data_IF_208980090314
#
_entry.id   IF_208980090314
#
_cell.length_a   1.000
_cell.length_b   1.000
_cell.length_c   1.000
_cell.angle_alpha   90.00
_cell.angle_beta   90.00
_cell.angle_gamma   90.00
#
_symmetry.space_group_name_H-M   'P 1'
#
loop_
_entity.id
_entity.type
_entity.pdbx_description
1 polymer ?
#
# COMPACT_ATOMS: atom_id res chain seq x y z
N UNK A 1 18.47 54.15 -10.19
CA UNK A 1 18.09 53.54 -9.22
C UNK A 1 16.68 53.18 -9.57
N UNK A 2 16.03 52.78 -10.67
CA UNK A 2 14.74 52.21 -11.39
C UNK A 2 15.17 51.09 -12.17
N UNK A 3 16.73 50.85 -12.33
CA UNK A 3 17.39 49.31 -12.30
C UNK A 3 17.55 47.91 -11.47
N UNK A 4 17.42 48.69 -10.09
CA UNK A 4 17.12 47.56 -9.21
C UNK A 4 16.08 46.86 -8.52
N UNK A 5 14.88 48.08 -8.77
CA UNK A 5 13.48 47.45 -8.86
C UNK A 5 13.14 46.37 -10.09
N UNK A 6 13.86 46.74 -11.60
CA UNK A 6 13.71 45.69 -12.35
C UNK A 6 14.00 44.64 -12.30
N UNK A 7 15.46 44.39 -11.97
CA UNK A 7 16.41 43.10 -11.43
C UNK A 7 15.28 42.76 -9.95
N UNK A 8 15.01 42.99 -9.59
CA UNK A 8 14.32 42.40 -8.10
C UNK A 8 12.73 41.77 -8.72
N UNK A 9 12.06 42.16 -9.43
CA UNK A 9 10.87 41.67 -10.12
C UNK A 9 11.65 40.63 -11.12
N UNK A 10 12.76 40.81 -11.76
CA UNK A 10 12.82 39.44 -12.98
C UNK A 10 12.95 37.93 -11.71
N UNK A 11 13.96 38.44 -10.70
CA UNK A 11 14.29 37.38 -9.85
C UNK A 11 13.16 36.87 -8.98
N UNK A 12 12.28 37.49 -8.65
CA UNK A 12 11.25 36.75 -7.87
C UNK A 12 10.01 35.97 -9.03
N UNK A 13 10.26 36.27 -10.73
CA UNK A 13 9.39 35.86 -11.54
C UNK A 13 10.09 34.60 -11.86
N UNK A 14 11.50 34.42 -11.72
CA UNK A 14 12.41 33.29 -11.87
C UNK A 14 12.19 31.90 -10.88
N UNK A 15 11.96 32.50 -9.44
CA UNK A 15 11.48 31.99 -8.06
C UNK A 15 10.51 31.24 -8.05
N UNK A 16 9.68 31.53 -8.98
CA UNK A 16 8.11 30.12 -9.39
C UNK A 16 8.43 29.51 -10.04
N UNK A 17 9.23 29.48 -11.45
CA UNK A 17 9.18 28.55 -11.60
C UNK A 17 9.81 27.07 -11.24
N UNK A 18 10.57 26.84 -10.21
CA UNK A 18 10.86 25.84 -9.72
C UNK A 18 9.50 24.70 -8.67
N UNK A 19 8.28 25.29 -8.29
CA UNK A 19 6.94 24.82 -8.00
C UNK A 19 6.61 23.40 -9.12
N UNK A 20 7.34 22.52 -8.50
CA UNK A 20 6.17 21.04 -8.97
C UNK A 20 5.29 20.85 -7.88
N UNK A 21 4.17 20.48 -9.05
CA UNK A 21 3.03 19.97 -8.15
C UNK A 21 3.17 18.53 -7.60
N UNK A 22 3.25 18.73 -5.91
CA UNK A 22 3.59 17.18 -5.22
C UNK A 22 1.84 16.65 -5.80
N UNK A 23 1.29 15.50 -6.32
CA UNK A 23 0.66 14.83 -6.44
C UNK A 23 0.38 13.93 -5.33
N UNK A 24 -0.30 13.67 -4.34
CA UNK A 24 -0.62 12.98 -3.46
C UNK A 24 -0.48 12.01 -3.41
N UNK A 25 0.36 11.03 -3.96
CA UNK A 25 -0.10 9.36 -3.44
C UNK A 25 -0.05 9.05 -2.73
N UNK A 26 -0.94 7.70 -2.04
CA UNK A 26 -0.60 7.40 -1.01
C UNK A 26 -0.03 6.40 -1.30
N UNK A 27 0.99 6.14 -0.18
CA UNK A 27 1.88 4.92 -0.13
C UNK A 27 1.65 3.48 1.08
N UNK A 28 1.66 2.25 0.83
CA UNK A 28 1.52 1.76 1.96
C UNK A 28 2.95 1.35 2.93
N UNK A 29 2.26 1.60 4.07
CA UNK A 29 3.58 1.78 4.60
C UNK A 29 3.22 0.01 5.39
N UNK A 30 4.35 -0.50 4.81
CA UNK A 30 4.36 -2.48 5.04
C UNK A 30 4.76 -2.72 6.66
N UNK A 31 5.51 -1.81 7.56
CA UNK A 31 5.85 -1.82 8.71
C UNK A 31 4.58 -1.62 9.74
N UNK A 32 3.44 -1.12 9.13
CA UNK A 32 2.20 -0.94 9.96
C UNK A 32 1.23 -1.40 8.56
N UNK A 33 1.49 -2.49 8.35
CA UNK A 33 0.49 -2.73 7.30
C UNK A 33 0.38 -4.26 8.03
N UNK A 34 -1.04 -4.91 7.86
CA UNK A 34 -1.24 -6.41 7.92
C UNK A 34 -1.85 -7.40 7.24
N UNK A 35 -1.34 -8.44 6.27
CA UNK A 35 -2.10 -8.99 5.45
C UNK A 35 -2.58 -10.09 6.16
N UNK A 36 -3.54 -11.16 6.57
CA UNK A 36 -3.84 -12.36 7.07
C UNK A 36 -4.79 -13.03 6.14
N UNK A 37 -4.58 -13.96 6.32
CA UNK A 37 -5.39 -15.10 5.81
C UNK A 37 -5.81 -16.64 7.00
N UNK A 38 -7.11 -16.93 6.98
CA UNK A 38 -7.23 -17.64 8.14
C UNK A 38 -7.40 -19.17 7.18
N UNK A 39 -7.43 -20.10 7.68
CA UNK A 39 -7.57 -21.36 6.95
C UNK A 39 -8.24 -22.62 8.19
N UNK A 40 -9.74 -23.13 7.82
CA UNK A 40 -9.95 -23.74 8.67
C UNK A 40 -9.67 -25.40 8.55
N UNK A 41 -8.99 -25.66 9.56
CA UNK A 41 -8.62 -27.61 9.25
C UNK A 41 -9.56 -28.48 10.50
N UNK A 42 -9.89 -29.23 9.64
CA UNK A 42 -10.91 -30.29 10.29
C UNK A 42 -11.62 -30.04 11.29
N UNK A 43 -12.46 -29.28 10.65
CA UNK A 43 -14.02 -28.57 10.91
C UNK A 43 -13.97 -27.43 11.95
N UNK A 44 -13.16 -27.41 12.83
CA UNK A 44 -12.94 -26.70 13.95
C UNK A 44 -11.77 -26.06 14.64
N UNK A 45 -10.58 -25.86 13.94
CA UNK A 45 -9.47 -25.33 14.20
C UNK A 45 -9.00 -24.47 13.33
N UNK A 46 -9.30 -22.50 13.26
CA UNK A 46 -8.55 -21.61 13.12
C UNK A 46 -7.68 -21.74 12.87
N UNK A 47 -7.01 -21.29 11.84
CA UNK A 47 -5.45 -21.13 11.92
C UNK A 47 -5.12 -19.68 11.38
N UNK A 48 -4.69 -18.74 11.50
CA UNK A 48 -4.19 -17.51 11.26
C UNK A 48 -3.01 -17.37 10.87
N UNK A 49 -2.64 -16.86 9.48
CA UNK A 49 -1.39 -16.75 8.71
C UNK A 49 -1.15 -15.32 8.12
N UNK A 50 -0.01 -15.12 7.92
CA UNK A 50 0.36 -13.78 7.22
C UNK A 50 1.25 -13.85 6.20
N UNK A 51 1.04 -12.22 5.25
CA UNK A 51 2.06 -11.94 4.47
C UNK A 51 3.09 -10.69 4.76
N UNK A 52 4.60 -10.89 4.87
CA UNK A 52 5.73 -10.40 5.85
C UNK A 52 5.22 -8.85 5.01
N UNK A 53 5.29 -9.21 3.53
CA UNK A 53 6.05 -7.91 2.42
C UNK A 53 5.09 -8.21 1.72
N UNK A 54 4.25 -6.88 1.96
CA UNK A 54 3.62 -6.16 1.37
C UNK A 54 3.95 -4.37 0.71
N UNK A 55 3.38 -3.98 -0.35
CA UNK A 55 3.36 -3.10 -1.26
C UNK A 55 2.16 -2.68 -2.01
N UNK A 56 2.18 -0.82 -2.04
CA UNK A 56 1.13 -0.38 -2.67
C UNK A 56 0.66 0.86 -2.33
N UNK A 57 -0.45 1.30 -3.54
CA UNK A 57 -0.71 2.74 -3.49
C UNK A 57 -1.76 2.94 -3.96
N UNK A 58 -2.57 4.31 -3.24
CA UNK A 58 -3.70 4.54 -3.37
C UNK A 58 -3.61 5.97 -4.29
N UNK A 59 -4.41 6.08 -5.93
CA UNK A 59 -4.34 7.64 -6.95
C UNK A 59 -5.42 8.50 -5.86
N UNK A 60 -4.83 10.05 -6.22
CA UNK A 60 -5.96 10.90 -5.81
C UNK A 60 -7.55 10.44 -6.52
N UNK A 61 -7.35 9.91 -7.52
CA UNK A 61 -9.09 9.39 -7.94
C UNK A 61 -9.21 7.59 -7.70
N UNK A 62 -8.91 7.49 -6.79
CA UNK A 62 -9.25 6.50 -5.85
C UNK A 62 -8.62 5.04 -5.86
N UNK A 63 -7.70 4.90 -7.16
CA UNK A 63 -7.21 3.56 -7.83
C UNK A 63 -6.35 2.97 -6.62
N UNK A 64 -6.77 1.64 -6.43
CA UNK A 64 -6.23 1.13 -5.25
C UNK A 64 -4.96 0.16 -6.15
N UNK A 65 -3.82 0.44 -5.85
CA UNK A 65 -3.28 -1.12 -5.97
C UNK A 65 -2.32 -1.73 -4.98
N UNK A 66 -2.01 -2.66 -4.81
CA UNK A 66 -1.59 -3.74 -3.81
C UNK A 66 -1.06 -5.06 -4.09
N UNK A 67 0.00 -4.95 -3.97
CA UNK A 67 0.75 -6.18 -4.33
C UNK A 67 1.58 -6.86 -2.84
N UNK A 68 1.33 -8.16 -3.09
CA UNK A 68 1.83 -9.48 -2.21
C UNK A 68 2.96 -9.97 -2.48
N UNK A 69 3.95 -10.17 -1.66
CA UNK A 69 5.43 -10.96 -2.21
C UNK A 69 4.90 -12.21 -1.18
N UNK A 70 4.13 -13.17 -2.54
CA UNK A 70 3.81 -14.54 -2.17
C UNK A 70 5.10 -15.32 -1.36
N UNK A 71 6.16 -15.03 -1.34
CA UNK A 71 7.45 -15.74 -0.96
C UNK A 71 7.19 -15.55 0.75
N UNK A 72 7.11 -14.73 1.02
CA UNK A 72 6.81 -13.45 2.60
C UNK A 72 5.64 -14.52 3.09
N UNK A 73 4.96 -15.17 2.92
CA UNK A 73 4.23 -16.16 3.70
C UNK A 73 5.05 -16.65 4.97
N UNK A 74 3.85 -16.52 6.16
CA UNK A 74 4.61 -17.12 7.36
C UNK A 74 2.98 -17.38 8.30
N UNK A 75 3.47 -18.60 8.67
CA UNK A 75 2.64 -19.31 9.32
C UNK A 75 2.96 -20.06 10.48
N UNK A 76 4.00 -19.00 10.98
CA UNK A 76 5.30 -19.58 12.29
C UNK A 76 5.57 -20.89 12.30
N UNK A 77 5.52 -22.04 11.21
CA UNK A 77 6.44 -23.26 10.65
C UNK A 77 6.67 -23.08 9.37
N UNK A 78 8.24 -23.28 9.50
CA UNK A 78 8.75 -23.02 8.26
C UNK A 78 8.75 -23.75 7.31
N UNK A 79 8.27 -25.18 7.90
CA UNK A 79 8.38 -26.30 6.68
C UNK A 79 7.17 -26.80 6.21
N UNK A 80 5.85 -25.64 7.15
CA UNK A 80 4.86 -25.49 6.32
C UNK A 80 5.06 -24.12 5.51
N UNK A 81 5.45 -22.95 5.82
CA UNK A 81 6.01 -22.10 5.02
C UNK A 81 6.65 -22.59 3.10
N UNK A 82 7.61 -23.37 3.06
CA UNK A 82 8.22 -23.91 2.33
C UNK A 82 7.16 -24.68 1.36
N UNK A 83 6.36 -25.74 1.92
CA UNK A 83 5.35 -26.24 1.16
C UNK A 83 3.99 -25.76 0.72
N UNK A 84 3.66 -24.40 1.43
CA UNK A 84 2.75 -23.48 1.22
C UNK A 84 3.86 -22.62 -0.45
N UNK A 85 5.03 -22.38 -0.46
CA UNK A 85 5.39 -21.39 -1.49
C UNK A 85 5.53 -22.74 -2.87
N UNK A 86 6.02 -23.96 -2.29
CA UNK A 86 6.22 -24.62 -3.54
C UNK A 86 4.78 -25.18 -3.78
N UNK A 87 3.92 -25.91 -3.06
CA UNK A 87 2.42 -26.66 -3.82
C UNK A 87 1.37 -25.67 -3.98
N UNK A 88 1.04 -24.24 -3.07
CA UNK A 88 0.24 -23.80 -3.37
C UNK A 88 -0.28 -22.71 -3.99
N UNK A 89 0.97 -21.81 -3.54
CA UNK A 89 1.22 -20.52 -4.65
C UNK A 89 2.16 -20.56 -5.50
N UNK A 90 2.96 -22.04 -5.94
CA UNK A 90 3.96 -21.53 -7.22
C UNK A 90 4.60 -21.02 -7.12
N UNK A 91 5.21 -19.52 -5.89
CA UNK A 91 6.14 -18.82 -5.78
C UNK A 91 7.35 -18.41 -7.01
N UNK A 92 7.90 -20.01 -7.53
CA UNK A 92 8.54 -19.68 -8.65
C UNK A 92 8.29 -19.54 -10.29
N UNK A 93 6.55 -19.67 -10.14
CA UNK A 93 5.79 -18.78 -11.45
C UNK A 93 5.23 -18.00 -11.24
N UNK A 94 4.55 -18.05 -9.68
CA UNK A 94 3.66 -16.78 -9.41
C UNK A 94 4.09 -16.49 -7.60
N UNK A 95 5.45 -14.86 -8.47
CA UNK A 95 6.05 -14.38 -7.06
C UNK A 95 5.07 -13.79 -6.62
N UNK A 96 4.26 -12.89 -6.83
CA UNK A 96 3.41 -12.04 -6.41
C UNK A 96 1.56 -12.43 -6.67
N UNK A 97 0.82 -11.81 -5.45
CA UNK A 97 -0.20 -11.49 -6.21
C UNK A 97 -0.88 -9.72 -6.11
N UNK A 98 -1.45 -9.40 -6.84
CA UNK A 98 -1.87 -7.80 -7.27
C UNK A 98 -3.32 -8.30 -6.64
N UNK A 99 -3.80 -7.13 -6.46
CA UNK A 99 -5.03 -6.30 -5.87
C UNK A 99 -4.95 -5.12 -6.66
N UNK A 100 -6.21 -5.33 -7.45
CA UNK A 100 -6.57 -3.93 -8.00
C UNK A 100 -7.95 -3.51 -7.69
N UNK A 101 -8.47 -2.12 -7.23
CA UNK A 101 -9.46 -2.06 -7.13
C UNK A 101 -9.79 -0.06 -7.06
N UNK A 102 -11.03 0.04 -6.92
CA UNK A 102 -11.28 1.53 -7.08
C UNK A 102 -12.40 2.09 -5.67
N UNK A 103 -12.02 2.91 -5.16
CA UNK A 103 -12.78 3.18 -4.07
C UNK A 103 -13.44 4.96 -4.91
N UNK A 104 -14.18 5.56 -4.42
CA UNK A 104 -15.06 6.20 -4.73
C UNK A 104 -14.84 7.49 -3.64
N UNK A 105 -14.10 8.24 -4.27
CA UNK A 105 -13.57 9.11 -3.10
C UNK A 105 -14.16 10.51 -3.40
N UNK A 106 -15.65 10.52 -3.72
CA UNK A 106 -16.23 11.91 -3.37
C UNK A 106 -17.28 11.77 -2.73
N UNK A 107 -17.51 10.94 -1.88
CA UNK A 107 -17.92 10.47 -0.60
C UNK A 107 -17.42 10.73 0.68
N UNK A 108 -17.17 11.89 1.12
CA UNK A 108 -16.74 12.59 2.17
C UNK A 108 -15.38 12.01 2.74
N UNK A 109 -14.85 11.17 2.23
CA UNK A 109 -14.58 9.77 3.28
C UNK A 109 -13.08 10.12 3.45
N UNK A 110 -12.89 10.94 4.45
CA UNK A 110 -10.68 10.58 5.04
C UNK A 110 -11.04 9.02 4.90
N UNK A 111 -10.05 8.58 4.35
CA UNK A 111 -8.90 7.88 3.67
C UNK A 111 -8.96 7.32 5.12
N UNK A 112 -9.65 5.78 5.57
CA UNK A 112 -9.57 5.64 7.24
C UNK A 112 -7.67 5.45 7.29
N UNK A 113 -7.17 5.78 8.34
CA UNK A 113 -5.96 5.22 8.79
C UNK A 113 -5.68 3.43 8.55
N UNK A 114 -6.88 2.97 8.09
CA UNK A 114 -7.22 1.30 8.05
C UNK A 114 -8.26 0.87 6.48
N UNK A 115 -7.76 0.72 5.65
CA UNK A 115 -8.41 0.61 4.45
C UNK A 115 -9.04 -0.93 4.79
N UNK A 116 -10.38 -1.30 5.15
CA UNK A 116 -10.68 -2.32 5.56
C UNK A 116 -11.31 -3.01 4.33
N UNK A 117 -10.80 -3.81 3.13
CA UNK A 117 -11.55 -5.16 2.35
C UNK A 117 -12.69 -5.59 2.68
N UNK A 118 -13.72 -5.65 2.44
CA UNK A 118 -14.87 -6.72 2.88
C UNK A 118 -15.20 -7.38 1.80
N UNK A 119 -14.76 -8.52 2.12
CA UNK A 119 -15.15 -9.74 1.66
C UNK A 119 -15.99 -10.77 2.39
N UNK A 120 -16.80 -10.86 1.87
CA UNK A 120 -18.16 -11.69 2.00
C UNK A 120 -17.74 -13.36 2.75
N UNK A 121 -16.28 -13.07 3.83
CA UNK A 121 -16.29 -14.15 4.70
C UNK A 121 -15.45 -14.41 5.91
N UNK A 122 -14.43 -13.62 6.05
CA UNK A 122 -13.38 -13.30 6.60
C UNK A 122 -13.53 -11.97 6.89
N UNK A 123 -12.97 -11.74 8.47
CA UNK A 123 -12.82 -10.56 9.15
C UNK A 123 -11.67 -10.39 9.45
N UNK A 124 -10.51 -9.52 8.67
CA UNK A 124 -9.99 -8.07 9.34
C UNK A 124 -8.85 -7.46 8.32
N UNK A 125 -8.69 -6.54 8.19
CA UNK A 125 -7.78 -6.31 7.29
C UNK A 125 -7.52 -4.95 7.43
N UNK A 126 -6.02 -4.88 7.81
CA UNK A 126 -5.27 -3.76 8.47
C UNK A 126 -3.79 -2.70 7.84
N UNK A 127 -4.27 -2.58 6.56
CA UNK A 127 -3.51 -1.44 5.56
C UNK A 127 -2.92 -0.88 6.21
N UNK A 128 -2.15 0.52 6.43
CA UNK A 128 -2.04 1.48 6.69
C UNK A 128 -1.17 2.01 5.98
N UNK A 129 -2.03 3.38 5.06
CA UNK A 129 -1.44 4.17 4.09
C UNK A 129 -0.32 5.71 4.43
N UNK A 130 0.23 6.05 3.87
CA UNK A 130 0.98 7.49 3.64
C UNK A 130 1.39 8.33 2.79
N UNK A 131 1.09 9.07 2.85
CA UNK A 131 1.27 10.65 1.34
C UNK A 131 3.00 10.00 1.11
N UNK A 132 3.32 10.05 -0.22
CA UNK A 132 4.51 9.49 -0.63
C UNK A 132 5.44 10.21 -0.66
N UNK A 133 5.62 11.94 0.39
CA UNK A 133 5.98 12.84 0.54
C UNK A 133 6.84 12.82 1.95
N UNK A 134 6.15 11.70 2.56
CA UNK A 134 6.78 11.38 4.05
C UNK A 134 7.98 10.46 4.43
N UNK A 135 8.37 9.80 2.85
CA UNK A 135 9.18 8.97 3.54
C UNK A 135 10.64 9.02 2.88
N UNK A 136 11.30 10.61 3.45
CA UNK A 136 12.73 10.52 3.34
C UNK A 136 13.15 11.06 4.54
N UNK A 137 14.03 10.07 5.20
CA UNK A 137 14.68 10.15 6.09
C UNK A 137 15.56 11.71 6.96
#
# INVERSE_FOLDING_TARGET
MKKIHQLGLLFCIVATLFFTPAYAQWQLENDHSNLNFISIKKTSIAEVHQFKKLSGSVSDEGDIHLVIDLSSVDTQNDLRNERLKVMLFEVARFPTAEFNGNIDMRANCKIPEKLQVCSNAYHFCGLKIAPAGLFTH
#
